data_IF_537526652485
#
_entry.id   IF_537526652485
#
_cell.length_a   1.000
_cell.length_b   1.000
_cell.length_c   1.000
_cell.angle_alpha   90.00
_cell.angle_beta   90.00
_cell.angle_gamma   90.00
#
_symmetry.space_group_name_H-M   'P 1'
#
loop_
_entity.id
_entity.type
_entity.pdbx_description
1 polymer ?
#
# COMPACT_ATOMS: atom_id res chain seq x y z
N UNK A 1 7.81 7.38 -12.00
CA UNK A 1 6.63 6.80 -10.86
C UNK A 1 6.76 5.76 -10.46
N UNK A 2 6.10 5.84 -9.31
CA UNK A 2 6.45 5.39 -8.05
C UNK A 2 4.89 4.08 -7.24
N UNK A 3 5.03 2.95 -7.88
CA UNK A 3 3.96 2.06 -7.71
C UNK A 3 3.83 1.96 -5.20
N UNK A 4 2.86 2.25 -4.96
CA UNK A 4 2.76 2.31 -3.78
C UNK A 4 2.27 0.73 -3.22
N UNK A 5 1.44 0.31 -3.99
CA UNK A 5 1.19 -1.32 -3.58
C UNK A 5 1.33 -2.40 -4.39
N UNK A 6 2.08 -3.07 -4.22
CA UNK A 6 2.12 -4.39 -5.15
C UNK A 6 2.59 -5.41 -4.50
N UNK A 7 2.07 -6.58 -4.66
CA UNK A 7 2.52 -8.03 -4.19
C UNK A 7 3.42 -9.17 -4.71
N UNK A 8 4.02 -9.46 -4.15
CA UNK A 8 5.29 -10.54 -4.51
C UNK A 8 4.95 -11.88 -3.51
N UNK A 9 5.01 -13.20 -3.89
CA UNK A 9 4.58 -14.29 -3.75
C UNK A 9 5.90 -15.60 -3.35
N UNK A 10 6.11 -15.91 -2.34
CA UNK A 10 6.76 -17.14 -2.28
C UNK A 10 5.87 -18.32 -2.22
N UNK A 11 6.22 -19.38 -2.88
CA UNK A 11 5.37 -20.49 -3.19
C UNK A 11 3.76 -20.50 -4.25
N UNK A 12 3.98 -21.99 -4.51
CA UNK A 12 3.38 -22.19 -5.88
C UNK A 12 1.90 -22.02 -5.44
N UNK A 13 1.63 -20.78 -6.53
CA UNK A 13 1.19 -21.07 -7.90
C UNK A 13 -0.10 -21.89 -8.12
N UNK A 14 -0.51 -22.56 -7.57
CA UNK A 14 -1.66 -23.51 -7.60
C UNK A 14 -3.18 -22.81 -6.97
N UNK A 15 -2.40 -22.92 -5.88
CA UNK A 15 -4.31 -22.18 -5.17
C UNK A 15 -4.81 -21.09 -5.44
N UNK A 16 -3.88 -19.29 -5.64
CA UNK A 16 -3.71 -18.60 -6.18
C UNK A 16 -4.21 -18.29 -7.99
N UNK A 17 -3.43 -19.64 -8.56
CA UNK A 17 -3.63 -19.65 -9.87
C UNK A 17 -5.22 -20.42 -10.22
N UNK A 18 -5.63 -20.83 -9.36
CA UNK A 18 -7.26 -21.42 -9.28
C UNK A 18 -8.30 -21.12 -8.56
N UNK A 19 -7.83 -20.20 -7.97
CA UNK A 19 -8.48 -19.07 -7.51
C UNK A 19 -8.86 -17.81 -7.89
N UNK A 20 -7.53 -17.14 -8.44
CA UNK A 20 -7.81 -16.12 -9.04
C UNK A 20 -6.98 -15.49 -10.08
N UNK A 21 -6.69 -16.63 -11.00
CA UNK A 21 -5.56 -16.98 -12.34
C UNK A 21 -4.27 -16.26 -12.38
N UNK A 22 -4.06 -15.95 -11.58
CA UNK A 22 -2.47 -15.42 -10.73
C UNK A 22 -1.22 -16.04 -11.72
N UNK A 23 -0.38 -15.88 -12.53
CA UNK A 23 0.69 -16.67 -13.15
C UNK A 23 1.45 -16.88 -11.86
N UNK A 24 1.71 -18.50 -12.09
CA UNK A 24 2.78 -18.68 -11.41
C UNK A 24 3.92 -18.13 -11.17
N UNK A 25 4.35 -16.80 -11.47
CA UNK A 25 5.62 -16.42 -11.73
C UNK A 25 5.32 -14.86 -10.89
N UNK A 26 4.82 -14.31 -10.23
CA UNK A 26 5.13 -13.05 -9.41
C UNK A 26 6.20 -13.25 -8.04
N UNK A 27 7.32 -13.39 -8.45
CA UNK A 27 8.54 -13.49 -7.98
C UNK A 27 9.25 -12.19 -8.50
N UNK A 28 10.27 -11.22 -7.34
CA UNK A 28 10.87 -10.06 -7.45
C UNK A 28 11.80 -10.12 -9.21
N UNK A 29 12.12 -11.20 -9.64
CA UNK A 29 12.97 -11.14 -10.65
C UNK A 29 11.43 -11.18 -12.24
N UNK A 30 10.48 -11.82 -12.04
CA UNK A 30 9.50 -11.43 -12.89
C UNK A 30 8.86 -9.82 -13.30
N UNK A 31 9.11 -9.44 -11.70
CA UNK A 31 8.24 -7.99 -11.53
C UNK A 31 9.31 -7.52 -11.96
N UNK A 32 10.93 -7.22 -11.66
CA UNK A 32 11.30 -6.01 -11.90
C UNK A 32 11.45 -6.65 -14.33
N UNK A 33 11.58 -7.75 -14.44
CA UNK A 33 11.30 -7.76 -15.90
C UNK A 33 10.06 -6.79 -16.61
N UNK A 34 9.36 -7.07 -15.96
CA UNK A 34 7.65 -6.19 -16.27
C UNK A 34 8.01 -5.20 -16.37
N UNK A 35 8.05 -4.50 -15.25
CA UNK A 35 8.64 -3.07 -14.85
C UNK A 35 9.37 -2.43 -15.98
N UNK A 36 10.20 -3.10 -16.56
CA UNK A 36 10.91 -2.49 -17.56
C UNK A 36 9.99 -2.38 -18.92
N UNK A 37 8.54 -2.91 -19.40
CA UNK A 37 7.91 -3.14 -20.08
C UNK A 37 6.69 -1.95 -19.79
N UNK A 38 6.87 -1.58 -18.59
CA UNK A 38 5.76 -0.87 -18.21
C UNK A 38 6.96 0.37 -17.62
N UNK A 39 7.28 1.07 -18.82
CA UNK A 39 8.10 2.15 -19.03
C UNK A 39 8.44 3.67 -18.12
N UNK A 40 6.89 3.60 -17.21
CA UNK A 40 7.02 4.84 -16.52
C UNK A 40 7.15 4.56 -15.44
N UNK A 41 7.48 3.54 -14.66
CA UNK A 41 7.76 3.08 -13.41
C UNK A 41 8.85 3.02 -12.40
N UNK A 42 9.68 3.62 -11.88
CA UNK A 42 11.09 4.32 -11.42
C UNK A 42 11.38 2.89 -10.34
N UNK A 43 9.99 2.82 -9.36
CA UNK A 43 10.06 1.81 -8.35
C UNK A 43 8.83 1.28 -7.78
N UNK A 44 8.92 0.15 -6.65
CA UNK A 44 7.53 -0.25 -6.39
C UNK A 44 8.04 -0.99 -4.68
N UNK A 45 7.19 -0.44 -4.32
CA UNK A 45 6.78 -1.07 -2.67
C UNK A 45 6.16 -2.29 -2.51
N UNK A 46 7.06 -3.61 -2.59
CA UNK A 46 6.97 -4.57 -2.35
C UNK A 46 6.38 -5.57 -1.35
N UNK A 47 5.32 -6.19 -1.45
CA UNK A 47 5.01 -6.56 0.00
C UNK A 47 4.50 -7.90 -0.35
N UNK A 48 4.48 -8.72 0.60
CA UNK A 48 4.34 -9.87 0.86
C UNK A 48 2.66 -10.23 0.45
N UNK A 49 2.38 -11.46 0.05
CA UNK A 49 0.41 -12.07 0.14
C UNK A 49 0.35 -11.80 1.30
N UNK A 50 -0.32 -10.81 1.68
CA UNK A 50 -1.09 -11.37 3.40
C UNK A 50 -1.56 -12.83 3.09
N UNK A 51 -0.98 -13.53 4.14
CA UNK A 51 -1.67 -14.84 4.21
C UNK A 51 -1.69 -15.19 5.38
N UNK A 52 -2.47 -15.13 5.80
CA UNK A 52 -2.85 -15.62 7.69
C UNK A 52 -2.09 -16.73 7.89
N UNK A 53 -1.42 -16.86 9.15
CA UNK A 53 -0.59 -18.24 9.99
C UNK A 53 0.68 -18.21 8.77
N UNK A 54 1.22 -17.62 8.41
CA UNK A 54 2.44 -17.39 7.87
C UNK A 54 3.80 -17.42 8.71
N UNK A 55 4.81 -17.80 8.64
CA UNK A 55 5.88 -16.89 10.37
C UNK A 55 5.84 -16.03 9.38
N UNK A 56 5.61 -14.90 9.95
CA UNK A 56 5.87 -13.42 9.85
C UNK A 56 7.31 -12.73 9.52
N UNK A 57 8.29 -13.58 10.35
CA UNK A 57 9.66 -13.63 10.89
C UNK A 57 10.33 -14.63 8.97
N UNK A 58 9.66 -15.47 8.81
CA UNK A 58 10.68 -16.06 7.76
C UNK A 58 9.76 -15.50 6.68
N UNK A 59 8.96 -14.83 6.26
CA UNK A 59 8.05 -14.22 5.43
C UNK A 59 9.33 -12.53 5.54
N UNK A 60 9.35 -12.16 5.92
CA UNK A 60 10.53 -10.70 6.35
C UNK A 60 11.92 -11.50 5.46
N UNK A 61 12.42 -12.79 6.41
CA UNK A 61 13.82 -12.91 5.69
C UNK A 61 14.21 -13.48 4.30
N UNK A 62 12.60 -14.02 3.53
CA UNK A 62 12.32 -14.24 2.34
C UNK A 62 12.37 -12.98 1.30
N UNK A 63 11.51 -12.24 1.62
CA UNK A 63 11.11 -10.90 1.13
C UNK A 63 12.32 -10.16 1.07
N UNK A 64 13.57 -9.47 2.16
CA UNK A 64 14.54 -9.28 1.98
C UNK A 64 15.22 -9.93 0.71
N UNK A 65 15.23 -11.59 1.21
CA UNK A 65 16.43 -12.25 0.13
C UNK A 65 15.82 -11.92 -1.19
N UNK A 66 14.95 -12.28 -1.86
CA UNK A 66 14.05 -11.86 -3.24
C UNK A 66 14.05 -10.49 -3.44
N UNK A 67 13.72 -9.48 -2.88
CA UNK A 67 14.07 -7.92 -2.87
C UNK A 67 15.46 -7.76 -3.28
N UNK A 68 16.46 -8.15 -2.39
CA UNK A 68 17.61 -7.41 -2.04
C UNK A 68 18.44 -7.72 -3.50
N UNK A 69 18.21 -8.22 -4.35
CA UNK A 69 18.85 -7.54 -5.73
C UNK A 69 18.21 -7.06 -6.73
N UNK A 70 17.70 -6.23 -6.47
CA UNK A 70 16.88 -5.22 -7.52
C UNK A 70 16.52 -4.12 -6.33
N UNK A 71 17.14 -3.05 -7.34
CA UNK A 71 17.34 -1.35 -7.09
C UNK A 71 16.01 -1.20 -7.28
N UNK A 72 14.48 -1.34 -7.79
CA UNK A 72 13.92 -1.11 -7.93
C UNK A 72 12.68 -1.31 -7.26
N UNK A 73 12.94 -1.98 -6.22
CA UNK A 73 12.36 -3.29 -5.44
C UNK A 73 12.41 -2.42 -3.99
N UNK A 74 11.17 -2.00 -2.98
CA UNK A 74 11.38 -1.66 -1.97
C UNK A 74 10.50 -2.31 -1.09
N UNK A 75 10.96 -3.25 0.06
CA UNK A 75 10.40 -4.26 1.06
C UNK A 75 9.62 -4.09 2.07
N UNK A 76 8.39 -4.37 2.18
CA UNK A 76 7.68 -3.81 3.03
C UNK A 76 6.78 -4.99 3.53
N UNK A 77 7.42 -5.72 4.80
CA UNK A 77 6.56 -6.81 5.21
C UNK A 77 5.87 -6.39 5.89
N UNK A 78 4.64 -7.50 5.91
CA UNK A 78 3.38 -7.54 6.44
C UNK A 78 3.77 -8.23 7.89
N UNK A 79 3.05 -7.40 8.59
CA UNK A 79 2.66 -7.09 9.86
C UNK A 79 1.59 -7.91 10.49
N UNK A 80 1.50 -8.75 11.27
CA UNK A 80 0.31 -9.53 11.99
C UNK A 80 0.56 -8.47 13.48
N UNK A 81 -0.44 -8.13 14.33
CA UNK A 81 0.18 -7.97 15.64
C UNK A 81 -0.11 -8.57 16.53
N UNK A 82 -0.66 -9.87 16.53
CA UNK A 82 -0.70 -11.01 17.08
C UNK A 82 -0.02 -12.25 16.73
N UNK A 83 0.53 -12.08 15.59
CA UNK A 83 1.45 -13.75 15.21
C UNK A 83 2.15 -13.94 15.98
N UNK A 84 3.33 -12.36 16.41
CA UNK A 84 4.55 -12.90 17.31
C UNK A 84 4.49 -11.84 18.44
N UNK A 85 6.03 -12.35 19.49
CA UNK A 85 6.09 -11.05 20.70
C UNK A 85 6.13 -9.88 19.87
N UNK A 86 5.64 -8.82 19.73
CA UNK A 86 5.56 -7.43 19.28
C UNK A 86 7.43 -6.80 19.33
N UNK A 87 7.32 -6.83 20.39
CA UNK A 87 9.62 -6.92 20.74
C UNK A 87 10.15 -7.39 19.82
N UNK A 88 10.25 -8.74 19.82
CA UNK A 88 11.29 -9.43 19.15
C UNK A 88 11.07 -9.54 17.28
N UNK A 89 9.92 -9.09 16.95
CA UNK A 89 9.35 -8.93 15.99
C UNK A 89 10.03 -7.19 14.92
N UNK A 90 9.39 -6.88 15.94
CA UNK A 90 10.17 -5.05 15.94
C UNK A 90 11.47 -4.79 16.19
N UNK A 91 12.52 -5.45 16.98
CA UNK A 91 13.54 -5.94 16.83
C UNK A 91 14.01 -6.40 15.54
N UNK A 92 13.67 -7.57 15.38
CA UNK A 92 13.97 -7.67 13.85
C UNK A 92 14.03 -7.01 12.54
N UNK A 93 12.94 -6.52 12.36
CA UNK A 93 12.97 -5.10 12.04
C UNK A 93 13.74 -4.16 11.72
N UNK A 94 14.05 -3.80 13.14
CA UNK A 94 15.05 -2.64 13.00
C UNK A 94 16.45 -2.91 13.06
N UNK A 95 16.41 -4.32 12.55
CA UNK A 95 18.28 -4.70 12.09
C UNK A 95 18.30 -4.88 10.31
N UNK A 96 16.91 -4.04 9.69
CA UNK A 96 17.37 -3.71 8.46
C UNK A 96 16.93 -2.29 8.02
N UNK A 97 17.16 -1.94 6.48
CA UNK A 97 17.07 -0.77 6.28
C UNK A 97 15.87 -0.83 5.13
N UNK A 98 14.55 -0.96 5.62
CA UNK A 98 13.17 -0.88 5.13
C UNK A 98 12.42 0.61 4.85
N UNK A 99 11.95 0.62 4.02
CA UNK A 99 11.36 1.73 4.35
C UNK A 99 9.87 1.94 4.81
N UNK A 100 9.35 1.02 5.14
CA UNK A 100 7.86 0.49 5.90
C UNK A 100 7.26 -0.94 6.45
N UNK A 101 6.48 -0.42 6.68
CA UNK A 101 5.65 -2.42 7.46
C UNK A 101 4.01 -1.44 6.78
N UNK A 102 3.32 -3.00 6.49
CA UNK A 102 2.01 -3.43 6.20
C UNK A 102 1.20 -3.76 6.99
N UNK A 103 -0.17 -3.20 7.50
CA UNK A 103 -1.27 -3.66 8.28
C UNK A 103 -1.69 -4.27 7.63
N UNK A 104 -2.49 -5.28 7.45
CA UNK A 104 -3.42 -6.25 6.73
C UNK A 104 -4.85 -6.09 8.06
N UNK A 105 -5.72 -5.17 8.05
CA UNK A 105 -6.89 -5.22 8.95
C UNK A 105 -7.66 -5.72 8.50
N UNK A 106 -9.17 -6.35 9.39
CA UNK A 106 -10.69 -6.18 9.05
C UNK A 106 -11.13 -7.53 8.04
N UNK A 107 -10.12 -8.53 7.40
CA UNK A 107 -10.31 -9.40 6.81
C UNK A 107 -10.23 -10.80 8.08
N UNK A 108 -11.06 -11.72 7.83
CA UNK A 108 -11.99 -12.80 8.90
C UNK A 108 -10.47 -13.59 9.28
N UNK A 109 -9.61 -13.32 8.75
CA UNK A 109 -8.43 -14.31 8.95
C UNK A 109 -7.33 -13.27 9.61
N UNK A 110 -7.57 -12.60 9.67
CA UNK A 110 -6.54 -11.81 10.63
C UNK A 110 -6.77 -11.16 12.28
N UNK A 111 -7.79 -11.35 12.32
CA UNK A 111 -8.39 -11.46 13.58
C UNK A 111 -7.95 -10.26 14.31
N UNK A 112 -8.31 -9.06 13.85
CA UNK A 112 -7.77 -7.51 14.76
C UNK A 112 -8.79 -6.65 13.59
N UNK A 113 -8.86 -5.38 14.17
CA UNK A 113 -9.62 -4.48 13.56
C UNK A 113 -8.58 -2.63 14.18
N UNK A 114 -9.14 -2.14 13.59
CA UNK A 114 -7.90 -1.00 13.20
C UNK A 114 -8.45 0.01 14.72
N UNK A 115 -9.84 -0.58 15.13
CA UNK A 115 -10.26 0.14 16.77
C UNK A 115 -9.47 -0.66 18.02
N UNK A 116 -8.31 -1.27 17.56
CA UNK A 116 -7.74 -2.10 18.92
C UNK A 116 -6.27 -1.08 19.61
N UNK A 117 -6.52 -0.27 19.28
CA UNK A 117 -5.65 1.61 19.37
C UNK A 117 -4.42 0.71 20.50
N UNK A 118 -4.83 0.24 21.42
CA UNK A 118 -3.65 -0.38 22.49
C UNK A 118 -2.95 -1.58 21.53
N UNK A 119 -3.57 -2.32 20.82
CA UNK A 119 -2.63 -3.67 20.20
C UNK A 119 -1.71 -2.57 19.12
N UNK A 120 -2.31 -1.86 18.22
CA UNK A 120 -1.40 -1.03 17.14
C UNK A 120 -0.86 -0.04 17.44
N UNK A 121 -0.55 0.43 18.45
CA UNK A 121 0.41 1.99 19.17
C UNK A 121 1.44 1.13 19.13
N UNK A 122 2.04 0.31 19.45
CA UNK A 122 3.75 0.09 19.84
C UNK A 122 4.06 -0.08 18.30
N UNK A 123 3.14 0.08 16.72
CA UNK A 123 3.97 -0.44 15.63
C UNK A 123 3.70 1.21 14.97
N UNK A 124 3.08 2.03 15.36
CA UNK A 124 2.92 3.43 15.24
C UNK A 124 4.08 3.89 15.47
N UNK A 125 4.36 3.87 17.47
CA UNK A 125 5.53 4.46 17.63
C UNK A 125 6.80 3.98 17.06
N UNK A 126 6.76 3.15 16.74
CA UNK A 126 7.94 2.01 16.30
C UNK A 126 8.17 3.05 14.74
N UNK A 127 7.09 3.15 13.95
CA UNK A 127 7.15 3.57 12.55
C UNK A 127 7.51 4.67 13.18
N UNK A 128 7.09 5.87 13.58
CA UNK A 128 7.38 7.42 13.78
C UNK A 128 9.04 7.27 14.17
N UNK A 129 9.47 6.68 15.38
CA UNK A 129 10.82 6.53 15.91
C UNK A 129 11.72 6.64 14.69
N UNK A 130 11.85 5.49 13.87
CA UNK A 130 12.06 5.26 12.61
C UNK A 130 11.92 6.15 11.48
N UNK A 131 10.88 6.08 11.34
CA UNK A 131 10.80 7.76 9.89
C UNK A 131 10.80 6.39 8.78
N UNK A 132 9.67 5.24 9.00
CA UNK A 132 8.78 4.18 8.58
C UNK A 132 7.57 4.59 8.19
N UNK A 133 7.40 4.07 6.80
CA UNK A 133 5.93 4.42 6.10
C UNK A 133 5.01 3.29 6.75
N UNK A 134 3.86 3.26 7.54
CA UNK A 134 2.81 2.26 7.39
C UNK A 134 2.06 2.19 6.35
N UNK A 135 1.57 1.25 5.61
CA UNK A 135 0.67 1.16 4.80
C UNK A 135 -0.37 0.07 5.52
N UNK A 136 -1.74 0.64 5.43
CA UNK A 136 -3.15 -0.12 5.96
C UNK A 136 -3.69 -0.47 4.85
N UNK A 137 -3.92 -1.58 4.56
CA UNK A 137 -4.85 -2.46 3.69
C UNK A 137 -6.32 -1.81 3.89
N UNK A 138 -7.35 -1.26 3.38
CA UNK A 138 -8.44 -0.45 4.13
C UNK A 138 -9.61 -1.48 2.85
N UNK A 139 -10.71 -1.81 3.43
CA UNK A 139 -11.71 -2.26 2.47
C UNK A 139 -12.77 -1.21 2.79
N UNK A 140 -14.02 -1.39 2.69
CA UNK A 140 -14.99 -0.22 2.22
C UNK A 140 -15.69 -0.46 3.61
N UNK A 141 -15.31 -1.35 5.03
CA UNK A 141 -15.26 -1.22 6.01
C UNK A 141 -14.85 -1.03 7.36
N UNK A 142 -13.07 -0.66 6.82
CA UNK A 142 -12.02 -0.47 7.26
C UNK A 142 -11.28 1.08 6.98
N UNK A 143 -12.04 1.82 6.23
CA UNK A 143 -11.51 3.39 5.70
C UNK A 143 -12.32 4.13 6.41
N UNK A 144 -12.73 3.74 7.90
CA UNK A 144 -13.87 4.83 8.68
C UNK A 144 -13.00 6.11 9.75
N UNK A 145 -13.10 7.13 9.36
CA UNK A 145 -12.52 8.36 10.10
C UNK A 145 -11.88 8.19 11.96
N UNK A 146 -13.95 7.31 12.12
CA UNK A 146 -13.87 6.96 13.63
C UNK A 146 -12.99 5.64 14.22
N UNK A 147 -12.39 5.06 13.09
CA UNK A 147 -11.28 3.66 13.39
C UNK A 147 -10.12 4.09 13.57
N UNK A 148 -9.99 5.02 12.71
CA UNK A 148 -8.47 5.67 12.98
C UNK A 148 -8.30 6.61 13.37
N UNK A 149 -8.85 7.46 13.95
CA UNK A 149 -8.18 8.76 14.46
C UNK A 149 -7.79 8.74 16.11
N UNK A 150 -8.07 7.66 16.69
CA UNK A 150 -7.27 7.42 17.98
C UNK A 150 -6.23 7.04 17.40
N UNK A 151 -5.55 6.58 16.16
CA UNK A 151 -4.59 6.30 16.40
C UNK A 151 -3.82 7.55 14.89
N UNK A 152 -4.58 7.93 14.54
CA UNK A 152 -3.86 9.25 13.59
C UNK A 152 -4.15 10.27 14.58
N UNK A 153 -4.64 11.11 15.56
CA UNK A 153 -4.14 12.25 16.17
C UNK A 153 -2.66 12.24 16.97
N UNK A 154 -2.12 12.88 16.78
CA UNK A 154 -1.11 13.29 17.23
C UNK A 154 0.06 12.55 16.88
N UNK A 155 0.03 11.70 15.61
CA UNK A 155 0.78 11.02 14.88
C UNK A 155 1.59 11.90 13.45
N UNK A 156 3.21 11.75 13.82
CA UNK A 156 3.95 13.10 12.88
C UNK A 156 4.28 12.09 11.98
N UNK A 157 4.36 10.64 11.69
CA UNK A 157 4.68 9.60 10.52
C UNK A 157 3.79 9.85 9.28
N UNK A 158 4.02 8.63 8.71
CA UNK A 158 3.41 8.51 7.12
C UNK A 158 2.80 7.56 7.61
N UNK A 159 1.25 7.62 6.78
CA UNK A 159 0.83 6.54 6.58
C UNK A 159 0.03 6.58 5.07
N UNK A 160 0.48 5.19 4.34
CA UNK A 160 -0.26 5.29 3.16
C UNK A 160 -1.59 4.40 3.07
N UNK A 161 -2.83 4.73 2.90
CA UNK A 161 -4.64 4.10 2.82
C UNK A 161 -4.51 3.12 1.64
N UNK A 162 -4.37 2.06 1.67
CA UNK A 162 -4.14 1.11 0.32
C UNK A 162 -5.87 1.07 -0.03
N UNK A 163 -6.15 1.42 -1.17
CA UNK A 163 -7.15 1.33 -2.11
C UNK A 163 -8.53 2.31 -1.01
N UNK A 164 -7.86 3.41 -0.93
CA UNK A 164 -8.81 4.72 -0.10
C UNK A 164 -8.69 5.78 -0.78
N UNK A 165 -8.26 5.94 -1.78
CA UNK A 165 -9.06 7.23 -3.33
C UNK A 165 -10.49 7.25 -3.00
N UNK A 166 -11.15 7.38 -1.88
CA UNK A 166 -12.81 7.46 -1.40
C UNK A 166 -13.40 8.30 -0.86
N UNK A 167 -14.70 9.14 -1.08
CA UNK A 167 -14.85 9.76 0.00
C UNK A 167 -14.50 9.80 1.40
N UNK A 168 -14.28 9.01 2.03
CA UNK A 168 -13.83 8.40 3.13
C UNK A 168 -12.77 8.62 3.45
N UNK A 169 -12.25 8.19 2.68
CA UNK A 169 -10.12 8.85 2.79
C UNK A 169 -10.39 10.00 2.61
N UNK A 170 -11.15 11.02 1.83
CA UNK A 170 -10.99 12.17 1.65
C UNK A 170 -11.23 13.14 3.18
N UNK A 171 -12.03 12.24 4.13
CA UNK A 171 -12.16 12.82 5.55
C UNK A 171 -10.89 12.94 6.43
N UNK A 172 -10.25 11.51 5.84
CA UNK A 172 -8.94 11.04 6.56
C UNK A 172 -7.93 11.88 5.89
N UNK A 173 -7.85 12.60 5.44
CA UNK A 173 -6.78 13.67 4.55
C UNK A 173 -6.76 14.72 5.80
N UNK A 174 -7.52 14.98 6.22
CA UNK A 174 -7.18 16.14 7.49
C UNK A 174 -6.48 15.77 8.31
N UNK A 175 -5.33 14.98 8.14
CA UNK A 175 -4.68 14.22 9.21
C UNK A 175 -3.54 14.10 8.40
N UNK A 176 -2.55 14.60 8.91
CA UNK A 176 -1.31 15.34 7.40
C UNK A 176 -0.78 13.91 7.41
N UNK A 177 -0.23 13.14 8.18
CA UNK A 177 0.29 11.56 7.99
C UNK A 177 -0.55 10.76 6.66
N UNK A 178 -1.12 11.13 6.46
CA UNK A 178 -2.40 10.94 4.95
C UNK A 178 -2.46 10.51 3.74
N UNK A 179 -1.63 9.92 3.54
CA UNK A 179 -2.02 9.43 1.70
C UNK A 179 -2.92 8.82 1.41
N UNK A 180 -3.56 8.53 0.19
CA UNK A 180 -4.63 8.06 -0.18
C UNK A 180 -3.89 7.46 -1.59
N UNK A 181 -4.04 5.91 -1.42
CA UNK A 181 -4.12 4.97 -2.78
C UNK A 181 -5.17 4.44 -3.44
N UNK A 182 -4.71 3.97 -5.22
CA UNK A 182 -5.74 4.23 -5.77
C UNK A 182 -6.40 2.87 -6.35
N UNK A 183 -5.28 1.78 -5.97
CA UNK A 183 -5.86 0.43 -6.70
C UNK A 183 -7.46 0.20 -6.19
N UNK A 184 -7.43 -0.76 -6.72
CA UNK A 184 -9.36 -0.92 -6.28
C UNK A 184 -10.16 -0.21 -6.23
N UNK A 185 -10.03 1.15 -6.23
CA UNK A 185 -11.03 2.52 -6.14
C UNK A 185 -11.73 2.34 -7.28
N UNK A 186 -12.77 2.69 -7.35
CA UNK A 186 -13.76 2.84 -8.42
C UNK A 186 -13.25 4.19 -9.28
N UNK A 187 -13.23 4.43 -10.44
CA UNK A 187 -12.63 5.88 -11.21
C UNK A 187 -13.25 6.89 -10.93
N UNK A 188 -14.58 6.76 -10.64
CA UNK A 188 -15.58 8.02 -10.10
C UNK A 188 -15.09 8.58 -8.54
N UNK A 189 -14.27 7.64 -7.96
CA UNK A 189 -13.52 8.04 -6.20
C UNK A 189 -12.79 8.40 -6.90
N UNK A 190 -11.91 8.23 -7.42
CA UNK A 190 -10.52 8.70 -7.73
C UNK A 190 -10.57 9.96 -8.35
N UNK A 191 -11.61 9.91 -9.05
CA UNK A 191 -11.77 11.60 -10.25
C UNK A 191 -12.14 12.54 -8.84
N UNK A 192 -13.04 12.26 -7.96
CA UNK A 192 -13.89 12.83 -6.71
C UNK A 192 -12.12 13.40 -5.59
N UNK A 193 -11.60 12.44 -5.52
CA UNK A 193 -10.31 12.33 -4.74
C UNK A 193 -9.31 13.56 -5.40
N UNK A 194 -8.86 13.28 -6.09
CA UNK A 194 -7.86 13.86 -7.45
C UNK A 194 -8.11 15.46 -7.37
N UNK A 195 -10.06 15.78 -7.55
CA UNK A 195 -10.46 17.36 -7.34
C UNK A 195 -9.94 17.67 -6.02
N UNK A 196 -10.11 16.74 -4.62
CA UNK A 196 -9.96 17.44 -3.51
C UNK A 196 -8.85 17.73 -2.95
N UNK A 197 -8.16 16.56 -2.69
CA UNK A 197 -6.66 16.69 -2.21
C UNK A 197 -5.66 15.85 -3.27
N UNK A 198 -5.36 16.50 -4.61
CA UNK A 198 -4.18 16.03 -5.47
C UNK A 198 -3.48 15.56 -4.97
N UNK A 199 -2.56 16.59 -3.74
CA UNK A 199 -1.62 16.12 -3.51
C UNK A 199 -1.40 15.18 -2.52
N UNK A 200 -2.44 14.21 -1.90
CA UNK A 200 -2.26 13.37 -0.77
C UNK A 200 -2.84 11.75 -1.92
N UNK A 201 -2.38 12.10 -2.58
CA UNK A 201 -2.99 10.32 -3.87
C UNK A 201 -1.56 10.33 -4.34
N UNK A 202 -1.52 9.04 -4.28
CA UNK A 202 -0.21 8.05 -4.84
C UNK A 202 -1.05 6.93 -5.88
N UNK A 203 -0.11 6.51 -6.54
CA UNK A 203 -0.49 5.59 -7.44
C UNK A 203 -0.32 3.69 -6.76
N UNK A 204 -1.49 3.29 -7.03
CA UNK A 204 -0.43 1.66 -6.96
C UNK A 204 -1.39 1.17 -7.65
N UNK A 205 -0.58 -0.47 -8.06
CA UNK A 205 -1.13 -1.43 -8.97
C UNK A 205 -2.02 -2.72 -8.33
N UNK A 206 -2.08 -2.96 -6.95
CA UNK A 206 -2.61 -4.53 -6.41
C UNK A 206 -2.24 -5.05 -7.40
N UNK A 207 -1.04 -5.29 -7.93
CA UNK A 207 -0.95 -6.39 -8.93
C UNK A 207 0.06 -7.36 -8.03
N UNK A 208 -0.76 -8.44 -8.53
CA UNK A 208 -1.12 -9.26 -9.70
C UNK A 208 -2.77 -9.26 -9.56
N UNK A 209 -3.33 -9.08 -8.42
CA UNK A 209 -4.78 -9.42 -8.09
C UNK A 209 -5.68 -8.14 -9.31
N UNK A 210 -4.94 -7.17 -9.85
CA UNK A 210 -5.53 -5.94 -10.65
C UNK A 210 -4.26 -6.34 -12.11
N UNK A 211 -4.94 -5.98 -12.86
CA UNK A 211 -4.20 -5.94 -13.98
C UNK A 211 -3.46 -4.56 -14.44
N UNK A 212 -2.14 -4.35 -14.60
CA UNK A 212 -1.34 -3.60 -14.36
C UNK A 212 -1.32 -2.47 -14.98
N UNK A 213 -1.56 -2.46 -16.54
CA UNK A 213 -1.72 -1.67 -17.64
C UNK A 213 -3.26 -1.17 -17.46
N UNK A 214 -4.13 -1.61 -16.95
CA UNK A 214 -5.63 -0.98 -16.75
C UNK A 214 -5.14 -0.04 -15.77
N UNK A 215 -5.08 -0.70 -14.52
CA UNK A 215 -4.67 0.35 -13.31
C UNK A 215 -4.17 1.29 -13.86
N UNK A 216 -2.67 1.45 -14.58
CA UNK A 216 -2.08 2.41 -15.07
C UNK A 216 -2.48 3.37 -15.97
N UNK A 217 -3.03 2.98 -16.85
CA UNK A 217 -3.77 3.69 -17.56
C UNK A 217 -5.12 4.80 -17.08
N UNK A 218 -5.85 4.16 -16.00
CA UNK A 218 -6.82 4.86 -15.68
C UNK A 218 -6.46 6.02 -15.08
N UNK A 219 -4.74 6.04 -14.07
CA UNK A 219 -4.63 7.05 -13.30
C UNK A 219 -4.00 8.06 -14.46
N UNK A 220 -3.66 7.47 -15.12
CA UNK A 220 -2.71 8.57 -16.42
C UNK A 220 -3.78 9.51 -17.22
N UNK A 221 -5.03 8.65 -17.72
CA UNK A 221 -6.36 9.58 -18.19
C UNK A 221 -6.41 10.88 -17.43
N UNK A 222 -6.60 10.52 -16.44
CA UNK A 222 -7.32 11.41 -15.37
C UNK A 222 -6.19 12.42 -14.96
N UNK A 223 -4.80 12.42 -14.58
CA UNK A 223 -3.63 13.31 -14.40
C UNK A 223 -3.68 14.08 -16.01
N UNK A 224 -3.77 13.60 -17.20
CA UNK A 224 -3.53 14.28 -18.70
C UNK A 224 -5.15 15.26 -18.03
N UNK A 225 -6.13 14.93 -18.38
CA UNK A 225 -7.70 15.83 -18.05
C UNK A 225 -7.50 16.36 -17.13
N UNK A 226 -7.03 16.10 -15.88
CA UNK A 226 -6.81 17.39 -15.01
C UNK A 226 -5.87 18.68 -15.82
N UNK A 227 -4.58 18.01 -16.10
CA UNK A 227 -3.72 19.33 -16.65
C UNK A 227 -4.19 19.68 -18.29
N UNK A 228 -5.07 19.26 -18.89
CA UNK A 228 -6.01 20.19 -19.81
C UNK A 228 -6.62 21.37 -19.25
N UNK A 229 -7.73 20.57 -18.33
CA UNK A 229 -8.53 21.07 -17.93
C UNK A 229 -8.13 22.75 -17.30
N UNK A 230 -6.89 22.40 -16.47
CA UNK A 230 -5.83 23.69 -15.41
C UNK A 230 -5.58 24.81 -16.75
N UNK A 231 -5.03 24.11 -17.64
CA UNK A 231 -4.55 25.10 -19.16
C UNK A 231 -5.89 25.92 -19.76
N UNK A 232 -6.86 25.15 -20.17
CA UNK A 232 -8.02 25.97 -20.70
C UNK A 232 -8.28 27.25 -19.39
N UNK A 233 -8.62 26.71 -18.27
CA UNK A 233 -8.94 28.11 -17.28
C UNK A 233 -8.18 28.76 -17.51
N UNK A 234 -6.86 28.70 -17.29
CA UNK A 234 -5.80 29.47 -17.40
C UNK A 234 -5.58 30.62 -18.55
N UNK A 235 -6.52 29.87 -19.85
CA UNK A 235 -6.30 30.30 -21.08
C UNK A 235 -7.79 31.12 -21.17
N UNK A 236 -8.78 30.98 -20.48
CA UNK A 236 -9.97 31.84 -20.47
C UNK A 236 -10.27 32.76 -19.26
N UNK A 237 -9.06 32.76 -19.03
CA UNK A 237 -9.07 34.09 -17.70
C UNK A 237 -7.97 35.42 -18.04
N UNK A 238 -6.78 35.27 -19.02
CA UNK A 238 -6.80 35.93 -19.51
C UNK A 238 -7.13 36.94 -20.92
#
# INVERSE_FOLDING_TARGET
MIDFHYHIGRISSDKLNEEYGIPKQAGAEFLVRNLKKFADIDMMFATPYATPHVGYAESLEWLLSEVKPYSELLPVPVIHPKAEATSSFLARINSHDIPGIKLHCGSIDFEYSLENTALLKPFFSFAEERNLIIFIHTDRHSCRARDLAPLLEGYDGKIVLLHCCRPEGIELTRYRSVILETSGCDTKDIDLTMRYVPDRVVFGSDFPFLDYEISLERVRNRISQIKQNESDLLRNTI
#
